data_IF_338008232273
#
_entry.id   IF_338008232273
#
_cell.length_a   1.000
_cell.length_b   1.000
_cell.length_c   1.000
_cell.angle_alpha   90.00
_cell.angle_beta   90.00
_cell.angle_gamma   90.00
#
_symmetry.space_group_name_H-M   'P 1'
#
loop_
_entity.id
_entity.type
_entity.pdbx_description
1 polymer ?
#
# COMPACT_ATOMS: atom_id res chain seq x y z
N UNK A 1 -12.37 5.12 15.95
CA UNK A 1 -11.28 5.66 15.36
C UNK A 1 -10.34 4.75 15.30
N UNK A 2 -9.74 4.49 14.01
CA UNK A 2 -9.13 2.89 13.84
C UNK A 2 -7.60 3.58 14.16
N UNK A 3 -7.01 2.95 15.27
CA UNK A 3 -5.41 3.36 15.86
C UNK A 3 -4.82 4.08 14.26
N UNK A 4 -4.57 4.90 13.86
CA UNK A 4 -3.69 5.19 13.20
C UNK A 4 -2.16 4.75 12.67
N UNK A 5 -2.01 3.93 13.85
CA UNK A 5 -0.55 3.21 14.22
C UNK A 5 -0.64 1.87 13.26
N UNK A 6 -1.94 1.73 13.61
CA UNK A 6 -2.33 0.05 12.89
C UNK A 6 -2.29 0.19 11.17
N UNK A 7 -2.77 1.48 10.81
CA UNK A 7 -3.13 1.56 8.81
C UNK A 7 -1.81 1.80 8.70
N UNK A 8 -0.56 2.49 9.43
CA UNK A 8 0.40 3.11 8.64
C UNK A 8 1.67 1.31 8.38
N UNK A 9 1.18 0.81 9.40
CA UNK A 9 2.00 -0.40 9.23
C UNK A 9 1.28 -1.31 8.25
N UNK A 10 0.03 -1.49 7.53
CA UNK A 10 0.12 -2.03 6.76
C UNK A 10 0.26 -1.67 5.48
N UNK A 11 -0.18 -0.02 5.18
CA UNK A 11 0.48 0.74 4.25
C UNK A 11 1.85 0.66 4.22
N UNK A 12 3.17 0.20 5.11
CA UNK A 12 4.45 -0.22 4.68
C UNK A 12 4.85 -1.39 4.00
N UNK A 13 4.05 -2.22 4.62
CA UNK A 13 4.10 -3.49 4.02
C UNK A 13 3.78 -3.97 3.04
N UNK A 14 2.37 -3.43 2.52
CA UNK A 14 1.88 -3.58 1.24
C UNK A 14 3.02 -2.40 0.51
N UNK A 15 3.74 -1.30 0.55
CA UNK A 15 4.47 -0.87 -0.66
C UNK A 15 5.74 -2.26 -0.65
N UNK A 16 6.23 -2.62 0.55
CA UNK A 16 7.05 -3.24 0.60
C UNK A 16 6.60 -4.68 -0.34
N UNK A 17 5.46 -4.67 -0.46
CA UNK A 17 5.17 -6.22 -1.62
C UNK A 17 5.34 -5.73 -2.75
N UNK A 18 5.09 -4.27 -2.72
CA UNK A 18 5.10 -3.57 -4.22
C UNK A 18 6.26 -3.42 -5.07
N UNK A 19 7.32 -3.38 -4.54
CA UNK A 19 8.85 -3.19 -4.55
C UNK A 19 9.23 -4.76 -4.71
N UNK A 20 8.79 -5.88 -4.02
CA UNK A 20 9.23 -6.68 -4.44
C UNK A 20 8.66 -7.67 -5.39
N UNK A 21 7.63 -7.05 -6.16
CA UNK A 21 7.07 -7.60 -7.31
C UNK A 21 5.55 -8.06 -6.87
N UNK A 22 5.11 -8.71 -5.69
CA UNK A 22 3.90 -8.74 -5.03
C UNK A 22 2.95 -8.55 -4.92
N UNK A 23 2.55 -8.19 -6.20
CA UNK A 23 1.14 -7.12 -6.17
C UNK A 23 0.05 -7.88 -5.72
N UNK A 24 0.06 -9.14 -5.82
CA UNK A 24 -1.58 -9.67 -4.82
C UNK A 24 -1.40 -9.69 -3.50
N UNK A 25 0.15 -9.77 -2.64
CA UNK A 25 0.07 -9.12 -1.35
C UNK A 25 -0.34 -7.82 -1.17
N UNK A 26 0.43 -6.97 -1.94
CA UNK A 26 -0.18 -5.46 -1.55
C UNK A 26 -1.49 -5.43 -1.71
N UNK A 27 -2.15 -5.89 -2.60
CA UNK A 27 -3.56 -5.39 -3.15
C UNK A 27 -4.18 -6.08 -1.75
N UNK A 28 -3.89 -7.13 -1.07
CA UNK A 28 -4.55 -7.64 0.40
C UNK A 28 -4.25 -6.63 1.52
N UNK A 29 -2.92 -6.00 1.40
CA UNK A 29 -2.65 -4.55 2.58
C UNK A 29 -3.55 -3.49 1.92
N UNK A 30 -3.86 -3.48 0.78
CA UNK A 30 -4.29 -2.13 0.44
C UNK A 30 -6.40 -2.40 0.62
N UNK A 31 -6.49 -3.41 0.43
CA UNK A 31 -7.78 -3.99 1.47
C UNK A 31 -8.13 -3.71 2.35
N UNK A 32 -7.26 -3.86 3.45
CA UNK A 32 -7.36 -4.30 4.70
C UNK A 32 -6.98 -2.79 5.09
N UNK A 33 -6.41 -1.55 4.65
CA UNK A 33 -6.52 -0.19 4.73
C UNK A 33 -7.89 0.59 4.54
N UNK A 34 -8.25 0.10 3.40
CA UNK A 34 -9.72 0.28 3.20
C UNK A 34 -10.68 0.07 4.14
N UNK A 35 -10.89 -1.28 4.78
CA UNK A 35 -11.61 -1.68 5.57
C UNK A 35 -11.13 -0.75 7.45
N UNK A 36 -10.44 -0.32 7.15
CA UNK A 36 -9.90 0.32 8.09
C UNK A 36 -9.88 1.87 8.45
N UNK A 37 -9.72 2.54 7.28
CA UNK A 37 -9.16 4.07 7.37
C UNK A 37 -10.47 4.53 6.12
N UNK A 38 -11.13 3.71 5.18
CA UNK A 38 -11.39 3.58 4.46
C UNK A 38 -10.76 3.95 2.60
N UNK A 39 -11.44 4.50 1.81
CA UNK A 39 -10.11 4.53 0.29
C UNK A 39 -9.97 6.43 0.55
N UNK A 40 -10.31 7.02 1.35
CA UNK A 40 -10.06 8.28 0.98
C UNK A 40 -8.79 8.54 2.25
N UNK A 41 -8.26 7.88 2.97
CA UNK A 41 -6.70 7.98 3.42
C UNK A 41 -5.90 8.30 2.69
N UNK A 42 -4.95 8.78 3.20
CA UNK A 42 -3.16 9.06 2.34
C UNK A 42 -3.05 7.65 2.51
N UNK A 43 -2.69 6.47 3.32
CA UNK A 43 -2.26 5.58 3.25
C UNK A 43 -2.98 4.57 2.42
N UNK A 44 -4.36 4.28 1.67
CA UNK A 44 -4.64 3.85 0.94
C UNK A 44 -3.91 4.40 -0.43
N UNK A 45 -4.19 5.48 -0.70
CA UNK A 45 -3.90 6.34 -1.87
C UNK A 45 -2.52 6.22 -2.55
N UNK A 46 -1.78 6.12 -1.18
CA UNK A 46 -0.23 6.44 -1.38
C UNK A 46 0.30 4.21 -1.93
N UNK A 47 -0.45 3.61 -1.12
CA UNK A 47 -0.53 3.06 -1.33
C UNK A 47 -0.78 1.83 -3.04
N UNK A 48 -2.13 2.88 -3.55
CA UNK A 48 -2.91 2.21 -4.53
C UNK A 48 -2.12 3.12 -5.73
N UNK A 49 -1.68 4.00 -5.73
CA UNK A 49 -0.19 4.53 -6.69
C UNK A 49 0.76 3.95 -6.80
N UNK A 50 0.89 3.38 -5.49
CA UNK A 50 2.38 2.55 -6.05
C UNK A 50 1.83 1.18 -6.33
N UNK A 51 0.62 0.57 -6.33
CA UNK A 51 0.32 -0.96 -7.24
C UNK A 51 0.20 -0.38 -8.74
N UNK A 52 0.03 0.60 -9.19
CA UNK A 52 -0.82 0.95 -10.74
C UNK A 52 0.35 1.62 -11.33
N UNK A 53 1.56 1.79 -10.50
CA UNK A 53 2.94 1.75 -11.36
C UNK A 53 3.38 0.63 -11.35
N UNK A 54 3.90 0.29 -12.95
CA UNK A 54 4.51 -0.96 -13.53
C UNK A 54 5.85 -1.21 -12.54
N UNK A 55 6.26 -2.46 -12.16
CA UNK A 55 7.03 -2.39 -12.05
C UNK A 55 8.27 -2.69 -12.76
N UNK A 56 9.34 -1.91 -12.15
CA UNK A 56 10.63 -1.64 -12.56
C UNK A 56 11.13 0.17 -12.83
N UNK A 57 10.04 0.79 -12.47
CA UNK A 57 10.31 2.51 -12.46
C UNK A 57 11.06 2.90 -11.22
N UNK A 58 11.84 1.99 -10.72
CA UNK A 58 12.94 2.33 -9.67
C UNK A 58 14.14 2.89 -10.38
N UNK A 59 14.35 3.96 -9.91
CA UNK A 59 15.55 4.80 -10.15
C UNK A 59 16.78 3.76 -10.05
N UNK A 60 17.21 3.26 -10.96
CA UNK A 60 19.01 2.76 -11.07
C UNK A 60 19.46 4.32 -10.70
N UNK A 61 20.30 3.52 -9.16
CA UNK A 61 20.99 4.89 -8.96
C UNK A 61 22.65 4.41 -9.71
#
# INVERSE_FOLDING_TARGET
KADPAHVRTWQYYGLWQVEQGNRDQAQYHLNRIAQLAGTNSDEYRSLAAALEKPPGTGLVY
#
